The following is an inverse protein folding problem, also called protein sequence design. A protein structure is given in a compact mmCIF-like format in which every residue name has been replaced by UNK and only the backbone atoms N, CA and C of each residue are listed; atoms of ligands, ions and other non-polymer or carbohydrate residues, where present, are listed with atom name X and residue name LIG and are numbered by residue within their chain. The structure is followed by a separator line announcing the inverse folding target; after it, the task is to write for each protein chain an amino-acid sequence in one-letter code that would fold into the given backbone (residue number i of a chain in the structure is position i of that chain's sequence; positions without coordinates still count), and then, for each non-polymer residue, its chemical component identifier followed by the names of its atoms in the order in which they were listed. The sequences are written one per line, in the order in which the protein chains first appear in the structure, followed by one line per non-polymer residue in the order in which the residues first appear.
data_IF_425723010902
#
_entry.id   IF_425723010902
#
_cell.length_a   1.000
_cell.length_b   1.000
_cell.length_c   1.000
_cell.angle_alpha   90.00
_cell.angle_beta   90.00
_cell.angle_gamma   90.00
#
_symmetry.space_group_name_H-M   'P 1'
#
loop_
_entity.id
_entity.type
_entity.pdbx_description
1 polymer ?
#
# COMPACT_ATOMS: atom_id res chain seq x y z
N UNK A 1 -0.17 15.11 -2.97
CA UNK A 1 -0.87 13.95 -3.09
C UNK A 1 -2.16 14.54 -3.68
N UNK A 2 -3.07 15.00 -2.43
CA UNK A 2 -3.94 15.49 -2.25
C UNK A 2 -4.90 16.56 -3.38
N UNK A 3 -4.12 17.79 -3.27
CA UNK A 3 -3.79 18.40 -4.72
C UNK A 3 -3.85 17.95 -5.71
N UNK A 4 -2.81 17.22 -6.27
CA UNK A 4 -2.53 16.91 -7.50
C UNK A 4 -3.76 15.88 -7.96
N UNK A 5 -4.17 14.83 -7.00
CA UNK A 5 -5.73 14.22 -7.07
C UNK A 5 -6.70 15.08 -7.87
N UNK A 6 -6.84 16.30 -7.04
CA UNK A 6 -8.17 16.90 -6.79
C UNK A 6 -8.04 17.84 -8.73
N UNK A 7 -6.95 18.46 -8.78
CA UNK A 7 -5.79 18.70 -9.98
C UNK A 7 -5.98 17.92 -10.79
N UNK A 8 -5.91 16.73 -10.97
CA UNK A 8 -5.49 15.66 -12.28
C UNK A 8 -4.21 16.11 -12.54
N UNK A 9 -3.23 16.65 -11.61
CA UNK A 9 -1.91 16.87 -12.27
C UNK A 9 -1.27 15.24 -11.92
N UNK A 10 -0.63 14.70 -12.61
CA UNK A 10 0.01 13.35 -12.70
C UNK A 10 0.95 13.28 -11.43
N UNK A 11 1.27 12.87 -10.68
CA UNK A 11 1.68 12.80 -9.88
C UNK A 11 2.84 11.34 -9.09
N UNK A 12 4.12 10.75 -9.20
CA UNK A 12 4.95 10.16 -8.82
C UNK A 12 6.01 10.43 -7.15
N UNK A 13 5.44 9.58 -6.60
CA UNK A 13 5.69 9.11 -4.96
C UNK A 13 6.69 7.95 -4.92
N UNK A 14 8.08 8.43 -4.81
CA UNK A 14 9.63 7.78 -4.77
C UNK A 14 9.75 7.72 -3.35
N UNK A 15 9.95 6.82 -2.89
CA UNK A 15 10.92 6.53 -1.53
C UNK A 15 11.10 5.35 -0.92
N UNK A 16 11.99 4.77 -0.03
CA UNK A 16 11.62 3.11 0.02
C UNK A 16 10.70 2.85 0.88
N UNK A 17 10.68 1.71 0.59
CA UNK A 17 9.78 0.20 1.69
C UNK A 17 9.42 1.29 2.73
N UNK A 18 7.74 1.44 3.41
CA UNK A 18 8.11 1.63 4.48
C UNK A 18 7.93 3.54 4.64
N UNK A 19 8.13 3.73 3.69
CA UNK A 19 7.97 5.08 3.48
C UNK A 19 6.48 6.02 3.89
N UNK A 20 5.50 5.20 4.22
CA UNK A 20 4.40 5.44 4.64
C UNK A 20 3.45 6.38 2.80
N UNK A 21 4.03 5.97 1.98
CA UNK A 21 3.23 5.79 0.28
C UNK A 21 2.33 5.28 0.24
N UNK A 22 1.85 4.45 0.41
CA UNK A 22 0.62 3.63 0.82
C UNK A 22 -0.08 4.09 1.41
N UNK A 23 -0.22 4.09 2.97
CA UNK A 23 -0.81 4.63 3.76
C UNK A 23 -1.28 6.32 3.76
N UNK A 24 -0.70 6.84 3.19
CA UNK A 24 -0.74 8.42 2.68
C UNK A 24 -2.29 8.58 1.38
N UNK A 25 -2.19 7.43 0.63
CA UNK A 25 -2.97 7.40 -0.38
C UNK A 25 -4.74 6.25 0.14
N UNK A 26 -3.80 5.58 0.99
CA UNK A 26 -4.72 4.94 1.53
C UNK A 26 -5.94 6.40 2.70
N UNK A 27 -5.29 6.83 3.37
CA UNK A 27 -5.61 8.02 3.98
C UNK A 27 -6.72 9.04 2.97
N UNK A 28 -6.18 9.42 2.62
CA UNK A 28 -6.80 10.16 1.04
C UNK A 28 -8.30 9.50 0.28
N UNK A 29 -8.13 7.96 0.21
CA UNK A 29 -8.94 7.59 -0.16
C UNK A 29 -10.23 7.57 0.88
N UNK A 30 -9.76 7.44 2.21
CA UNK A 30 -10.58 7.25 3.57
C UNK A 30 -11.74 8.53 3.74
N UNK A 31 -10.77 9.40 3.54
CA UNK A 31 -11.19 10.83 4.34
C UNK A 31 -12.04 11.57 2.95
N UNK A 32 -11.56 11.83 1.85
CA UNK A 32 -12.27 12.03 0.64
C UNK A 32 -13.54 11.40 -0.39
N UNK A 33 -14.42 10.89 0.59
CA UNK A 33 -15.57 10.43 0.50
C UNK A 33 -17.01 11.17 -0.06
N UNK A 34 -16.82 12.32 -0.41
CA UNK A 34 -17.77 13.13 -0.77
C UNK A 34 -18.79 13.57 0.36
N UNK A 35 -20.37 13.81 -0.03
CA UNK A 35 -20.92 13.98 1.05
C UNK A 35 -20.75 12.81 1.95
N UNK A 36 -20.25 11.72 1.95
CA UNK A 36 -20.11 10.53 2.96
C UNK A 36 -19.10 10.78 3.96
N UNK A 37 -18.28 11.98 3.71
CA UNK A 37 -16.75 12.34 4.65
C UNK A 37 -17.23 12.37 6.07
N UNK A 38 -16.76 12.61 7.26
CA UNK A 38 -16.90 12.69 8.45
C UNK A 38 -16.65 14.26 8.51
N UNK A 39 -15.65 14.48 8.12
CA UNK A 39 -15.06 16.18 8.36
C UNK A 39 -15.74 17.12 7.88
N UNK A 40 -16.26 17.85 7.78
CA UNK A 40 -16.97 19.14 7.11
C UNK A 40 -16.07 19.83 6.28
N UNK A 41 -14.67 19.45 5.81
CA UNK A 41 -14.16 20.35 4.54
C UNK A 41 -13.89 18.92 3.43
N UNK A 42 -13.78 17.69 4.64
CA UNK A 42 -13.70 16.88 3.41
C UNK A 42 -15.31 16.24 2.58
N UNK A 43 -16.53 17.05 3.14
CA UNK A 43 -17.68 16.86 2.52
C UNK A 43 -17.67 17.88 1.54
N UNK A 44 -17.17 18.76 1.56
CA UNK A 44 -17.18 19.99 0.23
C UNK A 44 -15.92 19.42 -1.01
N UNK A 45 -15.39 18.76 -0.91
CA UNK A 45 -14.51 18.07 -1.74
C UNK A 45 -14.93 16.44 -2.40
N UNK A 46 -14.80 16.68 -3.42
CA UNK A 46 -15.15 15.50 -4.43
C UNK A 46 -14.84 14.24 -3.60
N UNK A 47 -15.69 13.42 -4.03
CA UNK A 47 -15.18 11.76 -3.65
C UNK A 47 -14.21 10.68 -4.89
N UNK A 48 -13.34 10.26 -4.31
CA UNK A 48 -11.99 9.96 -4.45
C UNK A 48 -12.49 8.41 -4.98
N UNK A 49 -11.99 7.91 -6.45
CA UNK A 49 -12.33 6.56 -6.22
C UNK A 49 -10.66 6.34 -7.02
N UNK A 50 -10.24 4.69 -6.18
CA UNK A 50 -9.02 4.44 -6.75
C UNK A 50 -9.09 3.18 -7.54
N UNK A 51 -8.71 2.82 -8.63
CA UNK A 51 -8.22 1.52 -9.48
C UNK A 51 -6.73 1.39 -9.71
N UNK A 52 -6.06 0.31 -8.85
CA UNK A 52 -5.04 0.32 -8.60
C UNK A 52 -4.65 -0.91 -9.60
N UNK A 53 -3.07 -0.92 -9.67
CA UNK A 53 -2.50 -1.91 -11.21
C UNK A 53 -1.23 -2.00 -9.70
N UNK A 54 -0.94 -3.56 -9.48
CA UNK A 54 0.53 -3.80 -8.93
C UNK A 54 1.37 -4.16 -10.19
N UNK A 55 2.21 -3.17 -10.25
CA UNK A 55 3.18 -3.54 -11.40
C UNK A 55 4.22 -4.57 -10.69
N UNK A 56 4.68 -5.20 -11.83
CA UNK A 56 5.79 -6.54 -11.81
C UNK A 56 6.92 -6.74 -12.65
N UNK A 57 7.75 -7.34 -13.05
CA UNK A 57 8.58 -7.45 -14.00
C UNK A 57 7.85 -7.92 -15.13
N UNK A 58 6.67 -8.65 -15.22
CA UNK A 58 5.77 -9.54 -16.31
C UNK A 58 4.80 -8.58 -16.70
N UNK A 59 4.44 -7.07 -16.38
CA UNK A 59 3.66 -6.19 -15.91
C UNK A 59 3.53 -5.64 -17.76
N UNK A 60 2.63 -5.73 -18.65
CA UNK A 60 2.19 -5.72 -19.78
C UNK A 60 1.45 -4.33 -20.00
N UNK A 61 1.78 -3.95 -21.54
CA UNK A 61 1.51 -2.15 -22.11
C UNK A 61 -0.45 -2.66 -21.87
N UNK A 62 -0.80 -3.67 -22.45
CA UNK A 62 -2.03 -3.90 -22.09
C UNK A 62 -2.70 -3.46 -21.27
N UNK A 63 -2.20 -4.29 -19.75
CA UNK A 63 -2.64 -4.36 -18.24
C UNK A 63 -2.90 -3.16 -17.72
N UNK A 64 -2.07 -2.18 -18.27
CA UNK A 64 -1.86 -0.35 -17.79
C UNK A 64 -3.01 -0.23 -18.46
N UNK A 65 -3.04 -0.10 -19.96
CA UNK A 65 -3.92 0.44 -20.74
C UNK A 65 -5.73 0.03 -20.23
N UNK A 66 -5.71 -0.92 -20.02
CA UNK A 66 -6.95 -1.41 -19.21
C UNK A 66 -7.37 -1.20 -17.94
N UNK A 67 -6.40 -0.46 -17.42
CA UNK A 67 -7.02 0.40 -15.79
C UNK A 67 -7.08 2.05 -16.39
N UNK A 68 -6.31 2.38 -17.43
CA UNK A 68 -6.76 3.47 -17.68
C UNK A 68 -8.29 3.85 -18.49
N UNK A 69 -8.45 2.75 -19.07
CA UNK A 69 -9.77 2.57 -19.97
C UNK A 69 -11.39 1.85 -18.77
N UNK A 70 -10.46 1.28 -17.39
CA UNK A 70 -11.76 1.06 -16.41
C UNK A 70 -12.05 2.64 -16.05
N UNK A 71 -10.44 2.85 -15.63
CA UNK A 71 -10.99 4.66 -14.87
C UNK A 71 -11.44 5.81 -15.68
N UNK A 72 -11.51 5.18 -16.95
CA UNK A 72 -11.94 6.52 -17.88
C UNK A 72 -13.79 6.23 -18.13
N UNK A 73 -14.10 4.96 -18.20
CA UNK A 73 -15.66 4.19 -17.81
C UNK A 73 -16.09 4.32 -16.71
N UNK A 74 -15.52 4.51 -15.50
CA UNK A 74 -16.02 5.03 -14.32
C UNK A 74 -16.02 6.30 -14.23
N UNK A 75 -15.84 7.36 -14.57
CA UNK A 75 -15.38 8.91 -14.63
C UNK A 75 -16.51 9.51 -15.86
N UNK A 76 -16.74 8.86 -16.94
CA UNK A 76 -18.01 8.89 -18.06
C UNK A 76 -19.56 8.74 -17.29
N UNK A 77 -19.44 7.62 -15.96
CA UNK A 77 -20.73 7.12 -15.32
C UNK A 77 -21.29 8.14 -14.40
N UNK A 78 -20.17 8.86 -14.06
CA UNK A 78 -20.35 9.63 -12.53
C UNK A 78 -18.88 10.61 -12.67
N UNK A 79 -20.22 11.89 -12.49
CA UNK A 79 -18.95 13.07 -13.06
C UNK A 79 -18.77 13.72 -11.94
N UNK A 80 -19.59 13.48 -10.19
CA UNK A 80 -19.21 13.63 -9.48
C UNK A 80 -18.10 12.97 -8.80
N UNK A 81 -17.43 12.17 -9.53
CA UNK A 81 -15.96 11.26 -8.79
C UNK A 81 -15.30 11.38 -9.40
N UNK A 82 -13.93 11.53 -8.88
CA UNK A 82 -12.50 11.68 -9.64
C UNK A 82 -12.18 10.34 -9.62
N UNK A 83 -11.70 9.63 -10.62
CA UNK A 83 -11.31 8.33 -10.55
C UNK A 83 -9.97 8.69 -10.79
N UNK A 84 -8.87 7.39 -9.66
CA UNK A 84 -7.57 8.13 -9.92
C UNK A 84 -7.46 6.44 -10.87
N UNK A 85 -6.11 6.75 -11.68
CA UNK A 85 -5.48 5.09 -12.20
C UNK A 85 -4.19 5.30 -10.84
N UNK A 86 -4.28 3.97 -10.00
CA UNK A 86 -2.93 3.93 -9.38
C UNK A 86 -2.10 2.99 -10.02
N UNK A 87 -0.75 3.26 -10.49
CA UNK A 87 0.28 2.06 -10.56
C UNK A 87 1.14 1.75 -9.28
N UNK A 88 1.17 1.16 -8.53
CA UNK A 88 1.83 0.23 -7.61
C UNK A 88 2.99 -0.46 -7.96
N UNK A 89 4.65 -0.40 -7.29
CA UNK A 89 5.69 -0.63 -7.57
C UNK A 89 6.32 -0.26 -9.12
N UNK A 90 5.81 0.73 -10.00
CA UNK A 90 6.25 1.24 -10.49
C UNK A 90 7.74 0.64 -10.95
N UNK A 91 9.08 0.64 -10.33
CA UNK A 91 9.98 0.29 -10.80
C UNK A 91 9.88 -0.99 -10.92
N UNK A 92 9.42 -1.78 -10.41
CA UNK A 92 9.62 -3.06 -11.66
C UNK A 92 9.12 -3.27 -12.92
N UNK A 93 8.47 -2.76 -13.31
CA UNK A 93 7.54 -2.19 -14.83
C UNK A 93 8.29 -1.84 -15.34
N UNK A 94 10.00 -1.09 -14.71
CA UNK A 94 10.99 -0.19 -15.46
C UNK A 94 12.12 -1.05 -15.90
N UNK A 95 12.30 -2.25 -15.29
CA UNK A 95 13.13 -3.00 -15.61
C UNK A 95 12.66 -4.11 -16.23
N UNK A 96 11.78 -4.09 -17.12
CA UNK A 96 11.31 -5.10 -18.19
C UNK A 96 11.45 -4.52 -19.14
N UNK A 97 12.22 -5.45 -20.63
CA UNK A 97 12.58 -5.23 -21.44
C UNK A 97 12.06 -4.26 -22.63
N UNK A 98 10.24 -4.57 -22.49
CA UNK A 98 9.15 -4.28 -23.00
C UNK A 98 8.53 -2.55 -22.31
N UNK A 99 9.60 -2.02 -22.11
CA UNK A 99 9.58 -1.09 -21.31
C UNK A 99 7.80 -0.38 -21.45
N UNK A 100 6.99 -0.77 -20.69
CA UNK A 100 5.46 -0.62 -20.47
C UNK A 100 5.07 0.98 -20.01
N UNK A 101 5.91 1.26 -19.99
CA UNK A 101 6.08 3.00 -19.08
C UNK A 101 5.96 4.01 -19.97
N UNK A 102 6.35 3.53 -21.21
CA UNK A 102 6.89 4.27 -22.67
C UNK A 102 5.02 5.22 -22.90
N UNK A 103 4.10 4.16 -22.59
CA UNK A 103 2.92 4.17 -23.15
C UNK A 103 2.66 5.60 -22.32
N UNK A 104 2.67 6.04 -20.62
CA UNK A 104 2.09 6.84 -19.93
C UNK A 104 2.40 8.24 -20.42
N UNK A 105 3.22 8.25 -21.16
CA UNK A 105 3.38 10.04 -22.21
C UNK A 105 2.16 10.12 -22.58
N UNK A 106 1.71 9.23 -23.50
CA UNK A 106 0.18 9.08 -24.31
C UNK A 106 -0.86 9.32 -23.65
N UNK A 107 -1.05 8.47 -22.36
CA UNK A 107 -1.99 8.37 -21.22
C UNK A 107 -2.43 9.60 -20.51
N UNK A 108 -1.18 10.06 -20.19
CA UNK A 108 -1.17 11.13 -19.15
C UNK A 108 -1.13 12.60 -20.00
N UNK A 109 -1.33 12.49 -21.34
CA UNK A 109 -0.88 13.97 -22.14
C UNK A 109 -2.50 14.21 -22.64
N UNK A 110 -3.34 15.35 -22.37
CA UNK A 110 -4.29 15.44 -22.87
C UNK A 110 -4.17 15.24 -24.47
N UNK A 111 -5.47 14.70 -25.39
CA UNK A 111 -5.58 14.72 -26.22
C UNK A 111 -6.38 16.47 -27.08
N UNK A 112 -5.87 16.80 -27.56
CA UNK A 112 -7.02 18.16 -28.29
C UNK A 112 -8.58 17.82 -28.83
N UNK A 113 -9.16 18.03 -28.04
CA UNK A 113 -9.86 19.58 -27.77
C UNK A 113 -9.29 19.53 -26.13
N UNK A 114 -9.16 18.73 -25.36
CA UNK A 114 -9.28 18.50 -24.04
C UNK A 114 -8.37 19.41 -23.62
N UNK A 115 -8.50 19.87 -22.45
CA UNK A 115 -7.71 20.88 -21.99
C UNK A 115 -6.49 20.47 -20.55
N UNK A 116 -7.32 18.80 -20.40
CA UNK A 116 -6.08 18.16 -19.02
C UNK A 116 -6.73 16.65 -19.16
N UNK A 117 -6.20 15.72 -18.57
CA UNK A 117 -6.34 14.40 -18.83
C UNK A 117 -8.11 14.30 -18.01
N UNK A 118 -8.82 12.94 -18.32
CA UNK A 118 -10.15 12.48 -18.19
C UNK A 118 -9.68 12.22 -16.28
N UNK A 119 -8.85 11.51 -16.16
CA UNK A 119 -8.59 10.44 -14.84
C UNK A 119 -7.11 11.33 -14.56
N UNK A 120 -7.50 11.23 -12.87
CA UNK A 120 -6.02 11.61 -12.19
C UNK A 120 -5.12 10.28 -12.14
N UNK A 121 -4.29 10.17 -12.31
CA UNK A 121 -2.99 9.55 -12.32
C UNK A 121 -1.81 9.57 -10.78
N UNK A 122 -1.46 8.29 -10.41
CA UNK A 122 -0.49 8.55 -8.97
C UNK A 122 0.19 7.26 -9.63
N UNK A 123 1.20 7.48 -8.93
CA UNK A 123 2.66 6.42 -9.82
C UNK A 123 3.58 6.47 -8.24
N UNK A 124 3.21 4.80 -7.40
CA UNK A 124 3.82 4.84 -6.37
C UNK A 124 5.18 3.99 -6.77
N UNK A 125 6.50 4.39 -6.24
CA UNK A 125 7.49 3.44 -6.43
C UNK A 125 8.90 3.51 -5.45
N UNK A 126 9.69 2.08 -5.13
CA UNK A 126 10.66 1.94 -4.21
C UNK A 126 11.83 2.43 -4.56
N UNK A 127 11.89 2.88 -5.86
CA UNK A 127 13.25 3.03 -7.05
C UNK A 127 12.85 4.39 -7.69
N UNK A 128 13.82 4.79 -7.87
CA UNK A 128 14.07 6.15 -8.57
C UNK A 128 13.55 5.85 -10.08
N UNK A 129 13.08 6.43 -10.60
CA UNK A 129 12.09 6.13 -12.12
C UNK A 129 13.23 6.95 -12.97
N UNK A 130 13.33 6.26 -14.33
CA UNK A 130 14.19 7.51 -15.49
C UNK A 130 13.44 8.74 -15.54
N UNK A 131 13.86 9.94 -15.14
CA UNK A 131 13.62 11.41 -15.52
C UNK A 131 12.49 11.47 -16.56
N UNK A 132 12.83 10.71 -18.25
CA UNK A 132 12.34 10.63 -19.11
C UNK A 132 10.84 10.17 -19.30
N UNK A 133 10.16 9.38 -18.21
CA UNK A 133 8.93 8.74 -18.04
C UNK A 133 7.98 9.49 -16.90
N UNK A 134 9.31 10.39 -16.19
CA UNK A 134 8.15 11.19 -15.04
C UNK A 134 8.30 12.46 -15.44
N UNK A 135 8.38 13.35 -17.08
CA UNK A 135 8.63 14.07 -17.70
C UNK A 135 7.15 15.41 -17.38
N UNK A 136 6.41 14.10 -17.44
CA UNK A 136 5.16 14.61 -17.84
C UNK A 136 4.36 15.04 -16.57
N UNK A 137 4.76 14.40 -15.00
CA UNK A 137 4.25 14.23 -13.46
C UNK A 137 5.48 15.44 -12.72
N UNK A 138 3.98 15.73 -11.66
CA UNK A 138 5.44 15.79 -10.53
C UNK A 138 5.98 14.80 -10.11
N UNK A 139 6.96 14.92 -9.60
CA UNK A 139 7.90 14.31 -8.46
C UNK A 139 8.71 14.41 -7.49
N UNK A 140 7.30 13.58 -6.25
CA UNK A 140 8.10 14.11 -4.74
C UNK A 140 9.19 12.49 -4.34
N UNK A 141 9.98 12.85 -3.88
CA UNK A 141 11.34 11.96 -3.66
C UNK A 141 10.80 12.25 -1.97
N UNK A 142 11.11 11.38 -1.57
CA UNK A 142 10.60 10.67 -0.08
C UNK A 142 12.28 10.59 0.36
N UNK A 143 13.50 11.41 1.11
CA UNK A 143 14.55 10.96 1.16
C UNK A 143 14.66 10.11 2.35
N UNK A 144 16.18 8.91 2.76
CA UNK A 144 16.06 8.51 3.91
C UNK A 144 15.50 9.02 4.95
N UNK A 145 14.90 8.54 5.67
CA UNK A 145 14.58 8.84 7.45
C UNK A 145 16.09 8.78 8.11
N UNK A 146 16.26 9.78 8.58
CA UNK A 146 17.41 10.13 9.69
C UNK A 146 17.14 10.33 10.85
N UNK A 147 18.03 10.46 11.94
CA UNK A 147 18.25 9.74 13.51
C UNK A 147 16.91 10.85 14.30
N UNK A 148 16.86 12.08 13.77
CA UNK A 148 15.75 12.89 13.80
C UNK A 148 14.13 12.84 13.80
N UNK A 149 14.18 12.46 12.65
CA UNK A 149 12.68 11.67 12.06
C UNK A 149 12.23 10.49 12.62
N UNK A 150 13.41 9.37 13.08
CA UNK A 150 12.93 8.18 13.95
C UNK A 150 13.00 8.39 15.05
N UNK A 151 13.54 9.75 15.67
CA UNK A 151 12.97 10.14 17.14
C UNK A 151 11.82 10.53 17.38
N UNK A 152 11.19 11.49 16.22
CA UNK A 152 9.89 12.53 15.98
C UNK A 152 8.65 11.06 16.08
N UNK A 153 9.04 9.97 15.02
CA UNK A 153 8.07 8.97 15.07
C UNK A 153 8.16 8.35 16.28
N UNK A 154 8.94 7.77 16.57
CA UNK A 154 9.41 6.95 18.08
C UNK A 154 8.20 7.92 19.40
N UNK A 155 8.33 9.20 19.62
CA UNK A 155 7.58 9.96 20.34
C UNK A 155 6.42 10.20 20.45
N UNK A 156 6.24 9.82 19.43
CA UNK A 156 4.63 9.39 18.59
C UNK A 156 3.56 8.44 18.96
N UNK A 157 4.71 7.42 18.75
CA UNK A 157 4.21 6.00 18.65
C UNK A 157 4.22 5.39 20.61
N UNK A 158 5.23 5.84 20.81
CA UNK A 158 5.13 5.47 22.20
C UNK A 158 5.32 7.02 23.17
N UNK A 159 4.45 7.11 24.24
CA UNK A 159 4.44 7.82 24.85
C UNK A 159 5.64 7.70 26.31
N UNK A 160 6.97 7.49 25.39
CA UNK A 160 8.40 7.84 25.99
C UNK A 160 8.37 8.69 26.96
N UNK A 161 8.49 8.65 28.48
CA UNK A 161 8.75 9.43 29.11
C UNK A 161 9.84 9.92 29.21
N UNK A 162 10.96 9.08 28.57
CA UNK A 162 12.81 9.45 28.17
C UNK A 162 12.73 9.19 27.10
N UNK A 163 13.29 10.80 26.52
CA UNK A 163 13.81 11.20 25.37
C UNK A 163 15.30 10.40 25.04
N UNK A 164 16.05 10.25 25.97
CA UNK A 164 17.15 9.40 25.66
C UNK A 164 16.95 8.32 25.53
N UNK A 165 15.78 7.21 25.50
CA UNK A 165 15.86 6.03 25.13
C UNK A 165 14.93 6.01 23.73
N UNK A 166 14.53 6.65 22.93
CA UNK A 166 14.13 6.93 22.06
C UNK A 166 15.04 7.35 20.98
N UNK A 167 16.17 8.02 21.70
CA UNK A 167 17.34 8.44 20.81
C UNK A 167 18.19 7.05 20.62
N UNK A 168 18.41 6.39 21.66
CA UNK A 168 19.48 5.09 21.35
C UNK A 168 18.76 4.18 20.80
N UNK A 169 17.39 3.79 20.47
CA UNK A 169 16.74 3.10 20.01
C UNK A 169 16.78 3.58 17.73
N UNK A 170 16.74 4.62 18.12
CA UNK A 170 16.23 5.25 16.78
C UNK A 170 18.35 4.93 16.44
N UNK A 171 19.15 4.79 16.76
CA UNK A 171 20.31 5.19 17.21
C UNK A 171 21.27 3.38 16.34
N UNK A 172 20.44 2.59 17.17
CA UNK A 172 20.65 1.33 17.56
C UNK A 172 19.90 0.25 15.73
N UNK A 173 18.62 1.04 15.74
CA UNK A 173 18.02 0.87 14.44
C UNK A 173 19.35 1.12 12.94
N UNK A 174 19.16 2.82 13.18
CA UNK A 174 20.14 2.75 11.82
C UNK A 174 21.62 2.45 11.62
N UNK A 175 22.45 1.46 12.89
CA UNK A 175 23.21 1.16 12.88
C UNK A 175 23.15 -0.13 12.28
N UNK A 176 21.88 -0.94 12.79
CA UNK A 176 21.68 -1.96 11.86
C UNK A 176 21.86 -2.94 10.70
N UNK A 177 20.83 -1.30 10.23
CA UNK A 177 20.49 -1.34 9.18
C UNK A 177 21.64 -1.00 7.81
N UNK A 178 22.93 -0.07 8.66
CA UNK A 178 24.29 0.18 8.06
C UNK A 178 25.27 -1.10 7.88
N UNK A 179 25.53 -1.64 8.98
CA UNK A 179 26.17 -2.92 9.32
C UNK A 179 25.97 -4.00 9.87
N UNK A 180 25.23 -4.38 10.05
CA UNK A 180 24.74 -5.91 10.96
C UNK A 180 23.41 -6.77 10.07
N UNK A 181 23.39 -6.19 8.73
CA UNK A 181 22.29 -7.08 7.92
C UNK A 181 23.16 -8.14 6.89
N UNK A 182 22.46 -9.03 7.31
CA UNK A 182 23.39 -10.47 6.46
C UNK A 182 22.60 -10.07 4.95
N UNK A 183 21.98 -9.92 4.39
CA UNK A 183 21.09 -9.75 2.95
C UNK A 183 20.92 -8.24 3.03
N UNK A 184 20.99 -7.22 2.41
CA UNK A 184 20.77 -5.98 1.75
C UNK A 184 19.84 -5.68 1.81
N UNK A 185 19.26 -4.75 2.51
CA UNK A 185 17.29 -3.90 2.78
C UNK A 185 16.80 -5.27 3.17
N UNK A 186 16.82 -5.96 4.41
CA UNK A 186 15.91 -7.10 4.57
C UNK A 186 14.83 -6.81 5.48
N UNK A 187 15.54 -6.14 6.72
CA UNK A 187 14.75 -5.33 7.59
C UNK A 187 15.24 -4.15 7.28
N UNK A 188 13.27 -3.62 7.11
CA UNK A 188 13.40 -2.03 7.23
C UNK A 188 12.44 -1.41 8.05
N UNK A 189 12.02 -0.26 7.38
CA UNK A 189 11.11 0.49 8.36
C UNK A 189 9.97 0.62 8.99
N UNK A 190 9.07 -0.64 8.34
CA UNK A 190 7.97 -1.43 8.80
C UNK A 190 8.37 -1.98 9.94
N UNK A 191 9.74 -3.05 10.26
CA UNK A 191 10.07 -3.93 11.29
C UNK A 191 10.29 -3.38 12.15
N UNK A 192 10.49 -1.40 12.19
CA UNK A 192 10.72 -0.68 13.38
C UNK A 192 9.49 -0.56 13.41
N UNK A 193 8.50 0.08 12.92
CA UNK A 193 7.24 0.48 13.60
C UNK A 193 6.61 -0.44 14.11
N UNK A 194 6.66 -1.98 13.57
CA UNK A 194 6.19 -3.45 14.45
C UNK A 194 7.04 -3.55 15.63
N UNK A 195 8.04 -2.97 15.67
CA UNK A 195 8.78 -3.41 17.35
C UNK A 195 8.66 -2.15 18.17
N UNK A 196 8.42 -0.96 17.67
CA UNK A 196 7.45 -0.21 18.38
C UNK A 196 6.26 -0.08 18.43
N UNK A 197 5.67 -0.39 18.14
CA UNK A 197 4.23 -1.23 18.33
C UNK A 197 4.07 -2.35 19.11
N UNK A 198 4.67 -2.94 18.98
CA UNK A 198 5.13 -3.99 19.85
C UNK A 198 5.41 -3.39 21.30
N UNK A 199 6.62 -2.78 21.96
CA UNK A 199 6.98 -2.20 22.74
C UNK A 199 5.95 -0.91 23.50
N UNK A 200 4.93 -0.75 22.84
CA UNK A 200 3.61 0.10 23.01
C UNK A 200 2.54 -0.90 23.53
N UNK A 201 2.68 -1.82 23.29
CA UNK A 201 1.41 -2.82 23.83
C UNK A 201 1.57 -3.63 25.21
N UNK A 202 1.08 -3.61 26.14
CA UNK A 202 1.07 -4.52 26.95
C UNK A 202 0.57 -6.06 26.65
N UNK A 203 1.56 -7.18 26.96
CA UNK A 203 1.55 -8.51 26.49
C UNK A 203 -0.51 -9.36 26.29
N UNK A 204 -0.44 -9.34 25.47
CA UNK A 204 -1.82 -9.63 25.54
C UNK A 204 -1.62 -11.63 24.94
N UNK A 205 -2.37 -12.57 25.34
CA UNK A 205 -2.02 -13.76 25.64
C UNK A 205 -2.12 -14.77 23.95
N UNK A 206 -1.42 -15.52 24.53
CA UNK A 206 -1.51 -16.92 23.12
C UNK A 206 -2.12 -16.61 21.69
N UNK A 207 -0.97 -17.46 21.23
CA UNK A 207 -0.66 -17.85 19.99
C UNK A 207 -1.24 -19.55 20.19
N UNK A 208 -2.42 -19.94 19.67
CA UNK A 208 -2.97 -21.27 18.97
C UNK A 208 -2.50 -21.51 17.46
N UNK A 209 -1.93 -22.73 16.86
CA UNK A 209 -1.58 -22.85 16.09
C UNK A 209 -2.21 -24.14 14.98
N UNK A 210 -3.24 -23.79 13.71
CA UNK A 210 -3.52 -24.76 12.94
C UNK A 210 -3.07 -24.28 11.60
N UNK A 211 -2.42 -25.90 11.36
CA UNK A 211 -2.12 -26.38 10.07
C UNK A 211 -2.76 -26.50 8.73
N UNK A 212 -2.51 -25.84 7.78
CA UNK A 212 -3.10 -25.99 6.75
C UNK A 212 -2.21 -25.81 5.43
N UNK A 213 -2.25 -27.22 4.49
CA UNK A 213 -0.93 -27.05 3.80
C UNK A 213 -1.85 -27.58 2.33
N UNK A 214 -1.41 -26.25 1.37
CA UNK A 214 -2.02 -26.14 0.25
C UNK A 214 -1.09 -27.14 -0.76
N UNK A 215 -1.95 -28.78 -0.91
CA UNK A 215 -1.69 -29.40 -2.20
C UNK A 215 -2.47 -30.20 -3.10
N UNK A 216 -2.94 -29.76 -3.89
CA UNK A 216 -3.90 -29.85 -4.80
C UNK A 216 -3.63 -29.73 -6.67
N UNK A 217 -3.45 -31.17 -7.15
CA UNK A 217 -2.65 -30.91 -8.43
C UNK A 217 -3.42 -30.62 -9.56
N UNK A 218 -5.11 -30.35 -9.56
CA UNK A 218 -5.67 -30.11 -10.69
C UNK A 218 -6.69 -28.80 -10.37
N UNK A 219 -6.21 -28.21 -10.71
CA UNK A 219 -7.39 -26.77 -11.30
C UNK A 219 -6.74 -25.69 -11.45
N UNK A 220 -6.55 -24.86 -12.91
CA UNK A 220 -5.24 -24.04 -13.25
C UNK A 220 -6.15 -22.82 -12.99
N UNK A 221 -7.27 -22.54 -13.14
CA UNK A 221 -8.20 -21.08 -13.14
C UNK A 221 -8.98 -20.98 -11.95
N UNK A 222 -9.46 -21.40 -11.56
CA UNK A 222 -10.25 -21.58 -10.20
C UNK A 222 -9.16 -21.83 -8.86
N UNK A 223 -8.06 -22.00 -9.40
CA UNK A 223 -7.33 -22.30 -7.64
C UNK A 223 -7.07 -20.98 -7.08
N UNK A 224 -6.91 -20.10 -7.60
CA UNK A 224 -6.86 -18.84 -7.14
C UNK A 224 -8.34 -18.18 -6.33
N UNK A 225 -9.56 -17.86 -6.98
CA UNK A 225 -10.64 -17.52 -6.44
C UNK A 225 -11.06 -18.51 -5.08
N UNK A 226 -10.74 -19.77 -5.49
CA UNK A 226 -11.59 -20.75 -4.52
C UNK A 226 -10.05 -20.81 -3.35
N UNK A 227 -8.75 -20.10 -3.18
CA UNK A 227 -8.05 -20.23 -2.17
C UNK A 227 -8.13 -18.53 -1.59
N UNK A 228 -8.73 -17.82 -1.96
CA UNK A 228 -8.66 -16.39 -1.78
C UNK A 228 -10.03 -16.30 -1.15
N UNK A 229 -11.25 -17.28 -1.41
CA UNK A 229 -12.47 -16.95 -0.43
C UNK A 229 -12.06 -18.11 0.81
N UNK A 230 -11.54 -18.95 0.64
CA UNK A 230 -11.27 -19.72 1.92
C UNK A 230 -10.08 -19.02 3.22
N UNK A 231 -8.98 -17.98 2.43
CA UNK A 231 -8.32 -17.03 3.24
C UNK A 231 -9.26 -16.31 4.00
N UNK A 232 -10.10 -15.60 2.82
CA UNK A 232 -11.06 -14.35 3.12
C UNK A 232 -11.75 -14.76 4.49
N UNK A 233 -12.32 -15.86 4.77
CA UNK A 233 -13.00 -16.96 5.66
C UNK A 233 -12.81 -17.28 6.70
N UNK A 234 -10.88 -17.93 6.45
CA UNK A 234 -10.24 -17.91 7.96
C UNK A 234 -9.95 -16.21 8.67
N UNK A 235 -9.87 -15.03 7.65
CA UNK A 235 -9.63 -14.06 8.63
C UNK A 235 -10.99 -13.76 9.11
N UNK A 236 -12.10 -13.78 8.42
CA UNK A 236 -13.47 -13.52 9.39
C UNK A 236 -13.80 -14.18 10.20
N UNK A 237 -13.38 -15.56 10.46
CA UNK A 237 -13.75 -16.43 11.75
C UNK A 237 -11.89 -16.28 12.50
N UNK A 238 -11.39 -15.26 12.48
CA UNK A 238 -10.16 -15.32 13.51
C UNK A 238 -9.78 -16.24 13.53
N UNK A 239 -9.07 -17.09 12.28
CA UNK A 239 -8.28 -18.11 12.27
C UNK A 239 -7.32 -18.34 11.73
N UNK A 240 -6.00 -18.27 12.28
CA UNK A 240 -4.51 -18.38 12.09
C UNK A 240 -4.56 -19.21 11.03
N UNK A 241 -3.73 -18.92 10.53
CA UNK A 241 -3.39 -19.35 8.27
C UNK A 241 -1.84 -19.12 7.73
N UNK A 242 -1.49 -20.45 7.47
CA UNK A 242 0.06 -20.68 7.03
C UNK A 242 -0.09 -20.54 5.07
N UNK A 243 0.51 -19.87 4.87
CA UNK A 243 0.29 -19.81 3.41
C UNK A 243 1.86 -20.56 2.61
N UNK A 244 1.38 -21.42 1.93
CA UNK A 244 2.77 -22.05 1.06
C UNK A 244 2.22 -21.49 -0.29
N UNK A 245 3.59 -21.37 -1.12
CA UNK A 245 3.67 -20.87 -2.65
C UNK A 245 3.22 -19.83 -2.53
N UNK A 246 3.59 -18.73 -1.91
CA UNK A 246 2.88 -17.24 -2.02
C UNK A 246 3.18 -16.42 -3.41
N UNK A 247 4.21 -16.71 -3.89
CA UNK A 247 4.58 -16.52 -5.33
C UNK A 247 3.10 -16.55 -6.17
N UNK A 248 2.15 -17.42 -6.29
CA UNK A 248 0.90 -16.97 -6.72
C UNK A 248 -0.03 -15.89 -6.24
N UNK A 249 -0.35 -15.85 -5.45
CA UNK A 249 -1.24 -15.24 -4.24
C UNK A 249 -0.68 -13.79 -3.56
N UNK A 250 0.68 -13.67 -3.62
CA UNK A 250 1.49 -12.35 -3.36
C UNK A 250 0.21 -10.81 -3.81
N UNK A 251 0.52 -10.98 -5.15
CA UNK A 251 -0.36 -9.98 -5.90
C UNK A 251 -1.93 -9.65 -5.29
N UNK A 252 -2.29 -10.52 -5.41
CA UNK A 252 -3.78 -10.61 -4.48
C UNK A 252 -3.90 -10.01 -2.92
N UNK A 253 -3.15 -10.35 -2.03
CA UNK A 253 -2.92 -10.84 -0.97
C UNK A 253 -2.42 -8.96 -0.53
N UNK A 254 -1.62 -8.56 -1.53
CA UNK A 254 -0.93 -7.14 -1.11
C UNK A 254 -1.09 -6.37 -0.20
N UNK A 255 -2.39 -5.57 -0.33
CA UNK A 255 -3.21 -5.08 0.42
C UNK A 255 -3.53 -5.30 1.69
N UNK A 256 -4.04 -6.85 1.84
CA UNK A 256 -4.37 -7.00 3.12
C UNK A 256 -3.12 -6.83 3.88
N UNK A 257 -1.85 -7.41 3.49
CA UNK A 257 -0.95 -7.56 4.52
C UNK A 257 -0.10 -6.22 4.58
N UNK A 258 -0.41 -5.33 3.94
CA UNK A 258 0.04 -4.03 4.24
C UNK A 258 -0.80 -3.38 5.73
N UNK A 259 -1.92 -3.94 6.34
CA UNK A 259 -2.65 -3.69 7.35
C UNK A 259 -3.61 -2.27 7.35
N UNK A 260 -3.57 -1.79 5.90
CA UNK A 260 -4.16 -0.65 5.92
C UNK A 260 -5.83 -0.71 6.39
N UNK A 261 -6.45 -1.36 7.67
CA UNK A 261 -8.04 -1.49 7.57
C UNK A 261 -8.49 -0.19 7.88
N UNK A 262 -9.76 0.20 7.07
CA UNK A 262 -10.54 1.15 7.37
C UNK A 262 -11.60 0.32 8.47
N UNK A 263 -11.69 1.22 9.52
CA UNK A 263 -12.71 1.46 10.70
C UNK A 263 -13.89 1.85 10.52
N UNK A 264 -14.99 1.45 10.04
CA UNK A 264 -16.16 1.85 9.71
C UNK A 264 -16.79 1.94 10.92
N UNK A 265 -16.89 2.96 10.97
CA UNK A 265 -17.58 3.50 12.68
C UNK A 265 -19.18 3.34 12.29
N UNK A 266 -19.80 2.03 11.95
CA UNK A 266 -21.07 2.06 12.32
C UNK A 266 -21.58 2.11 13.81
N UNK A 267 -22.84 2.92 14.45
CA UNK A 267 -22.74 2.93 15.74
C UNK A 267 -23.05 2.13 16.96
N UNK A 268 -22.57 1.96 18.11
CA UNK A 268 -22.72 1.78 18.96
C UNK A 268 -23.62 1.01 19.67
N UNK A 269 -23.17 -0.49 19.78
CA UNK A 269 -23.35 -1.09 20.63
C UNK A 269 -22.85 -2.29 21.59
N UNK A 270 -22.40 -3.02 22.21
CA UNK A 270 -21.91 -4.25 22.65
C UNK A 270 -20.62 -4.87 22.38
N UNK A 271 -19.83 -5.43 23.41
CA UNK A 271 -18.92 -6.16 23.13
C UNK A 271 -17.57 -4.82 22.53
N UNK A 272 -16.85 -4.20 23.93
CA UNK A 272 -15.26 -3.99 23.68
C UNK A 272 -14.26 -5.35 23.53
N UNK A 273 -14.28 -5.76 22.16
CA UNK A 273 -12.96 -7.19 22.51
C UNK A 273 -12.85 -7.48 21.36
N UNK A 274 -13.44 -6.84 20.24
CA UNK A 274 -13.05 -7.98 18.91
C UNK A 274 -12.34 -7.17 17.62
N UNK A 275 -11.86 -6.26 18.23
CA UNK A 275 -11.21 -5.18 16.89
C UNK A 275 -9.76 -5.51 17.00
N UNK A 276 -9.45 -6.30 16.85
CA UNK A 276 -8.34 -7.61 16.34
C UNK A 276 -7.62 -8.17 15.25
N UNK A 277 -8.76 -8.64 14.61
CA UNK A 277 -8.36 -9.57 13.82
C UNK A 277 -7.47 -9.66 12.55
N UNK A 278 -6.66 -8.77 12.72
CA UNK A 278 -5.80 -8.54 11.21
C UNK A 278 -3.73 -9.03 11.78
N UNK A 279 -4.28 -9.01 13.12
CA UNK A 279 -2.88 -9.78 14.06
C UNK A 279 -2.41 -10.91 13.84
N UNK A 280 -2.98 -11.99 12.83
CA UNK A 280 -2.50 -13.23 12.69
C UNK A 280 -2.49 -13.93 11.68
N UNK A 281 -1.66 -13.45 10.82
CA UNK A 281 -0.36 -13.56 9.51
C UNK A 281 0.67 -13.81 10.12
N UNK A 282 1.40 -15.11 10.34
CA UNK A 282 2.75 -15.36 10.09
C UNK A 282 3.06 -16.11 9.16
N UNK A 283 4.31 -15.57 8.56
CA UNK A 283 4.68 -15.95 7.31
C UNK A 283 5.75 -16.64 7.64
N UNK A 284 6.19 -18.40 7.67
CA UNK A 284 6.80 -18.87 7.65
C UNK A 284 7.71 -19.37 6.09
N UNK A 285 8.88 -18.85 6.00
CA UNK A 285 10.08 -19.06 4.90
C UNK A 285 10.09 -20.06 4.87
N UNK A 286 10.53 -21.38 4.19
CA UNK A 286 11.46 -22.47 4.26
C UNK A 286 12.14 -22.06 3.23
N UNK A 287 13.27 -21.63 3.71
CA UNK A 287 14.44 -22.01 2.49
C UNK A 287 14.70 -23.36 2.36
N UNK A 288 15.03 -23.80 0.80
CA UNK A 288 15.46 -24.75 1.01
C UNK A 288 17.06 -25.18 0.63
#
# INVERSE_FOLDING_TARGET
MTVCILTKIPIFVIGETGSSKSLALHLISSNLRGSESDDDYFKSLPKVHIVPYLCSSSSTLDGITKIFDKANKYQETSSDVINVALLDHVGFAESNSSNPLKLLHTLLEPIYPATGPTVSFVGLSNWHLDISKSSRAILVQRPKFDLNDLVNINTKFIKFNEAEASKSLAEAYLEYKQHNQTLSNFYGLRDYYASLKMLSLTPAENIQIALARSYFPDDQDDYSSKVLSKIMTCISTGKPLILTNLEKIYGKLYNLWNQNNIVENTEQKVYEENSNFAYHISLKCESK
#
